data_IF_999054691600
#
_entry.id   IF_999054691600
#
_cell.length_a   1.000
_cell.length_b   1.000
_cell.length_c   1.000
_cell.angle_alpha   90.00
_cell.angle_beta   90.00
_cell.angle_gamma   90.00
#
_symmetry.space_group_name_H-M   'P 1'
#
loop_
_entity.id
_entity.type
_entity.pdbx_description
1 polymer ?
#
# COMPACT_ATOMS: atom_id res chain seq x y z
N UNK A 1 14.06 -6.54 58.06
CA UNK A 1 15.39 -6.81 57.17
C UNK A 1 15.08 -8.19 56.62
N UNK A 2 15.03 -7.51 54.93
CA UNK A 2 14.94 -8.64 54.34
C UNK A 2 13.41 -9.14 53.79
N UNK A 3 13.04 -7.67 52.60
CA UNK A 3 11.89 -8.03 51.71
C UNK A 3 12.51 -7.27 50.48
N UNK A 4 13.59 -7.01 50.30
CA UNK A 4 13.69 -5.36 48.87
C UNK A 4 14.85 -6.10 48.06
N UNK A 5 14.80 -7.38 47.92
CA UNK A 5 16.03 -7.88 47.16
C UNK A 5 15.56 -9.30 45.92
N UNK A 6 14.39 -9.05 45.73
CA UNK A 6 14.06 -10.04 44.03
C UNK A 6 13.24 -9.43 43.37
N UNK A 7 13.39 -8.71 42.71
CA UNK A 7 12.35 -7.70 41.79
C UNK A 7 13.20 -7.55 40.48
N UNK A 8 14.17 -8.30 40.23
CA UNK A 8 15.34 -7.38 38.75
C UNK A 8 15.67 -8.89 38.02
N UNK A 9 14.39 -9.61 37.62
CA UNK A 9 15.02 -10.17 36.44
C UNK A 9 13.44 -10.89 35.75
N UNK A 10 13.25 -10.05 34.74
CA UNK A 10 11.95 -10.58 34.21
C UNK A 10 11.77 -9.45 33.24
N UNK A 11 12.88 -8.38 32.06
CA UNK A 11 13.06 -7.99 31.08
C UNK A 11 12.86 -8.35 30.04
N UNK A 12 12.58 -10.09 29.68
CA UNK A 12 12.68 -11.30 28.57
C UNK A 12 11.45 -11.63 27.82
N UNK A 13 10.27 -10.72 28.34
CA UNK A 13 8.69 -11.18 27.36
C UNK A 13 8.59 -9.86 26.56
N UNK A 14 9.27 -9.23 26.42
CA UNK A 14 8.72 -7.86 25.31
C UNK A 14 9.13 -8.80 23.53
N UNK A 15 9.94 -9.38 23.68
CA UNK A 15 10.17 -9.60 22.04
C UNK A 15 9.32 -10.69 21.31
N UNK A 16 8.79 -11.40 22.11
CA UNK A 16 8.19 -12.46 21.74
C UNK A 16 6.28 -12.45 21.59
N UNK A 17 5.82 -10.98 21.77
CA UNK A 17 4.59 -10.55 21.62
C UNK A 17 4.51 -9.81 20.77
N UNK A 18 5.86 -8.84 20.31
CA UNK A 18 5.79 -8.27 19.02
C UNK A 18 5.95 -9.26 18.30
N UNK A 19 6.42 -9.70 17.58
CA UNK A 19 6.56 -11.22 16.95
C UNK A 19 4.94 -11.61 16.73
N UNK A 20 4.51 -12.16 17.60
CA UNK A 20 3.41 -12.33 17.52
C UNK A 20 1.70 -11.70 17.10
N UNK A 21 2.43 -10.72 17.51
CA UNK A 21 1.75 -9.99 16.42
C UNK A 21 1.74 -9.34 15.38
N UNK A 22 3.00 -9.29 14.40
CA UNK A 22 3.04 -9.26 13.63
C UNK A 22 2.93 -10.09 12.87
N UNK A 23 2.94 -11.59 13.18
CA UNK A 23 2.82 -12.52 12.69
C UNK A 23 1.01 -12.94 12.43
N UNK A 24 0.23 -12.10 13.12
CA UNK A 24 -1.34 -12.13 13.26
C UNK A 24 -1.71 -11.14 11.91
N UNK A 25 -0.92 -10.53 12.27
CA UNK A 25 -0.99 -8.88 10.96
C UNK A 25 -0.57 -9.55 9.88
N UNK A 26 0.48 -10.29 9.42
CA UNK A 26 0.73 -10.98 7.73
C UNK A 26 -0.21 -12.03 7.58
N UNK A 27 -0.67 -12.92 8.71
CA UNK A 27 -1.35 -13.94 8.32
C UNK A 27 -2.91 -13.67 8.07
N UNK A 28 -3.88 -12.41 8.34
CA UNK A 28 -4.53 -11.70 8.21
C UNK A 28 -4.72 -10.62 6.99
N UNK A 29 -3.47 -10.05 6.45
CA UNK A 29 -3.15 -9.78 5.17
C UNK A 29 -3.28 -10.59 4.14
N UNK A 30 -2.33 -12.05 4.33
CA UNK A 30 -2.51 -13.19 3.81
C UNK A 30 -3.85 -13.71 3.10
N UNK A 31 -4.81 -13.75 4.46
CA UNK A 31 -6.15 -14.31 4.46
C UNK A 31 -7.02 -13.31 3.54
N UNK A 32 -6.90 -11.72 3.27
CA UNK A 32 -7.74 -11.22 2.73
C UNK A 32 -7.23 -11.27 1.54
N UNK A 33 -5.81 -11.52 1.24
CA UNK A 33 -5.27 -11.78 -0.22
C UNK A 33 -5.34 -12.48 -0.87
N UNK A 34 -6.10 -13.60 0.22
CA UNK A 34 -6.60 -15.44 -0.65
C UNK A 34 -8.08 -15.38 -0.43
N UNK A 35 -8.54 -13.84 -0.56
CA UNK A 35 -10.14 -14.48 -0.49
C UNK A 35 -10.52 -14.35 -2.52
N UNK A 36 -11.25 -15.09 -2.40
CA UNK A 36 -11.43 -15.16 -4.11
C UNK A 36 -12.08 -13.61 -4.64
N UNK A 37 -11.79 -13.03 -5.78
CA UNK A 37 -11.97 -11.64 -6.25
C UNK A 37 -13.45 -11.89 -5.91
N UNK A 38 -14.24 -11.20 -5.09
CA UNK A 38 -15.45 -10.61 -4.60
C UNK A 38 -15.67 -9.58 -5.96
N UNK A 39 -16.83 -9.85 -6.27
CA UNK A 39 -17.17 -9.03 -7.88
C UNK A 39 -16.77 -7.55 -7.27
N UNK A 40 -16.27 -7.02 -8.50
CA UNK A 40 -15.97 -5.90 -8.32
C UNK A 40 -17.00 -4.96 -8.12
N UNK A 41 -16.53 -3.68 -7.62
CA UNK A 41 -17.34 -2.66 -7.09
C UNK A 41 -18.65 -2.11 -8.25
N UNK A 42 -17.54 -1.85 -9.37
CA UNK A 42 -18.25 -1.38 -10.69
C UNK A 42 -19.45 -2.64 -11.39
N UNK A 43 -19.17 -3.78 -11.16
CA UNK A 43 -19.76 -5.32 -11.49
C UNK A 43 -21.13 -5.09 -10.64
N UNK A 44 -20.73 -5.09 -9.21
CA UNK A 44 -22.05 -5.48 -8.62
C UNK A 44 -23.52 -3.88 -8.76
N UNK A 45 -22.82 -3.15 -9.01
CA UNK A 45 -23.20 -1.31 -9.26
C UNK A 45 -24.13 -1.32 -10.66
N UNK A 46 -22.97 -1.74 -11.66
CA UNK A 46 -23.01 -1.87 -13.32
C UNK A 46 -23.41 -0.27 -13.86
N UNK A 47 -22.72 0.40 -13.08
CA UNK A 47 -22.98 2.21 -13.24
C UNK A 47 -21.71 3.10 -13.60
N UNK A 48 -20.65 2.55 -13.52
CA UNK A 48 -19.38 2.92 -13.03
C UNK A 48 -19.24 3.32 -15.01
N UNK A 49 -18.39 4.46 -15.32
CA UNK A 49 -17.82 5.06 -16.49
C UNK A 49 -16.56 4.63 -16.49
N UNK A 50 -16.13 3.96 -17.62
CA UNK A 50 -14.77 4.18 -17.81
C UNK A 50 -14.32 4.66 -18.17
N UNK A 51 -13.11 5.54 -17.60
CA UNK A 51 -12.21 6.42 -17.90
C UNK A 51 -10.57 5.95 -17.65
N UNK A 52 -9.66 6.70 -19.03
CA UNK A 52 -8.11 6.00 -19.10
C UNK A 52 -7.64 7.34 -18.46
N UNK A 53 -6.95 7.33 -17.58
CA UNK A 53 -6.26 8.47 -16.97
C UNK A 53 -4.51 8.06 -17.51
N UNK A 54 -4.11 9.09 -17.79
CA UNK A 54 -2.57 9.06 -18.57
C UNK A 54 -1.91 9.13 -17.75
N UNK A 55 -0.26 8.58 -17.62
CA UNK A 55 0.38 9.09 -16.87
C UNK A 55 0.94 10.04 -16.48
N UNK A 56 1.11 10.40 -14.77
CA UNK A 56 0.90 11.76 -14.21
C UNK A 56 -0.32 12.82 -14.38
N UNK A 57 -1.09 11.95 -14.60
CA UNK A 57 -2.37 12.38 -14.72
C UNK A 57 -3.36 11.95 -13.42
N UNK A 58 -4.11 13.50 -12.88
CA UNK A 58 -4.81 13.41 -11.44
C UNK A 58 -6.22 12.59 -11.83
N UNK A 59 -6.37 11.64 -11.00
CA UNK A 59 -8.23 11.11 -10.43
C UNK A 59 -8.54 12.15 -9.86
N UNK A 60 -8.23 12.49 -9.01
CA UNK A 60 -8.42 13.99 -8.39
C UNK A 60 -7.64 14.96 -7.37
N UNK A 61 -7.94 15.79 -6.98
CA UNK A 61 -6.90 16.64 -6.12
C UNK A 61 -7.41 16.70 -4.54
N UNK A 62 -6.45 17.15 -3.84
CA UNK A 62 -6.30 17.11 -2.29
C UNK A 62 -7.48 18.57 -2.06
N UNK A 63 -8.29 18.06 -1.06
CA UNK A 63 -9.43 19.43 -1.06
C UNK A 63 -10.75 19.58 -2.48
N UNK A 64 -10.68 19.16 -3.39
CA UNK A 64 -12.02 19.25 -4.18
C UNK A 64 -13.08 18.23 -3.47
N UNK A 65 -13.98 18.51 -3.96
CA UNK A 65 -15.48 17.47 -3.55
C UNK A 65 -15.05 16.63 -3.79
N UNK A 66 -15.94 14.99 -3.21
CA UNK A 66 -15.51 14.13 -3.42
C UNK A 66 -16.69 13.51 -4.37
N UNK A 67 -17.22 13.51 -5.17
CA UNK A 67 -18.66 13.42 -5.92
C UNK A 67 -18.18 12.04 -5.97
N UNK A 68 -17.17 11.18 -6.48
CA UNK A 68 -16.77 9.99 -6.97
C UNK A 68 -15.80 9.22 -6.15
N UNK A 69 -16.15 7.61 -6.49
CA UNK A 69 -15.37 6.86 -6.05
C UNK A 69 -14.63 6.12 -7.00
N UNK A 70 -13.28 5.83 -7.37
CA UNK A 70 -12.60 5.36 -8.19
C UNK A 70 -12.55 4.04 -7.91
N UNK A 71 -13.19 3.22 -8.66
CA UNK A 71 -12.38 1.52 -8.91
C UNK A 71 -10.85 1.16 -10.19
N UNK A 72 -9.87 0.98 -9.80
CA UNK A 72 -8.83 0.91 -10.57
C UNK A 72 -8.84 -0.63 -10.77
N UNK A 73 -9.07 -0.65 -12.57
CA UNK A 73 -9.42 -1.74 -13.65
C UNK A 73 -8.24 -2.00 -14.29
N UNK A 74 -7.11 -1.17 -14.29
CA UNK A 74 -5.67 -1.53 -14.85
C UNK A 74 -4.57 -0.28 -14.24
N UNK A 75 -3.99 -0.63 -14.28
CA UNK A 75 -2.79 0.42 -14.30
C UNK A 75 -2.22 0.53 -12.41
N UNK A 76 -1.49 1.81 -12.38
CA UNK A 76 -0.94 1.84 -11.14
C UNK A 76 -1.05 3.33 -10.50
N UNK A 77 -1.74 3.63 -9.28
CA UNK A 77 -2.24 4.91 -8.74
C UNK A 77 -1.27 5.40 -7.81
N UNK A 78 -1.11 6.31 -7.29
CA UNK A 78 -0.61 6.35 -6.05
C UNK A 78 -1.74 7.93 -4.86
N UNK A 79 -1.97 7.53 -3.66
CA UNK A 79 -2.35 9.03 -3.09
C UNK A 79 -1.25 9.90 -2.29
N UNK A 80 -1.43 10.85 -2.36
CA UNK A 80 -0.38 11.45 -1.71
C UNK A 80 -1.20 12.93 -1.10
N UNK A 81 -0.42 13.27 -0.06
CA UNK A 81 -0.73 14.91 0.68
C UNK A 81 0.33 15.70 0.62
N UNK A 82 -0.25 17.23 -0.11
CA UNK A 82 0.48 17.82 0.20
C UNK A 82 0.88 18.86 1.42
N UNK A 83 1.64 18.51 2.19
CA UNK A 83 2.27 19.76 3.77
C UNK A 83 1.72 21.05 3.16
N UNK A 84 1.63 21.69 4.29
CA UNK A 84 1.86 23.45 4.52
C UNK A 84 3.30 23.56 4.16
N UNK A 85 4.59 22.88 4.23
CA UNK A 85 5.32 23.61 3.46
C UNK A 85 5.48 23.41 2.13
N UNK A 86 4.31 22.99 1.40
CA UNK A 86 4.44 22.27 -0.69
C UNK A 86 5.69 20.70 -0.30
N UNK A 87 6.15 19.98 0.42
CA UNK A 87 6.21 18.40 0.21
C UNK A 87 5.01 18.14 -0.11
N UNK A 88 5.29 17.00 -1.21
CA UNK A 88 4.23 15.83 -0.98
C UNK A 88 5.00 14.39 -0.14
N UNK A 89 3.91 13.45 0.31
CA UNK A 89 3.99 12.47 0.87
C UNK A 89 3.30 11.53 0.47
N UNK A 90 3.85 10.31 -0.40
CA UNK A 90 2.53 9.42 -0.84
C UNK A 90 2.34 8.50 0.47
N UNK A 91 1.21 8.39 0.45
CA UNK A 91 0.04 7.72 1.38
C UNK A 91 -0.14 5.97 1.40
N UNK A 92 -0.24 6.26 0.11
CA UNK A 92 -0.71 4.69 -0.54
C UNK A 92 -0.46 4.27 -1.91
N UNK A 93 -0.50 3.04 -2.53
CA UNK A 93 -0.16 2.81 -4.25
C UNK A 93 -1.69 2.16 -3.97
N UNK A 94 -2.29 2.17 -5.42
CA UNK A 94 -3.55 0.90 -5.65
C UNK A 94 -3.05 0.63 -7.27
N UNK A 95 -3.85 -0.62 -6.91
CA UNK A 95 -3.76 -1.47 -8.23
C UNK A 95 -5.23 -1.93 -8.82
N UNK A 96 -5.35 -2.87 -9.78
CA UNK A 96 -6.59 -3.24 -10.24
C UNK A 96 -6.77 -4.21 -8.84
N UNK A 97 -8.35 -3.65 -9.30
CA UNK A 97 -9.27 -4.47 -7.93
C UNK A 97 -9.42 -3.69 -6.94
N UNK A 98 -8.28 -2.90 -6.36
CA UNK A 98 -8.67 -2.08 -5.43
C UNK A 98 -9.64 -0.40 -5.60
N UNK A 99 -10.54 -0.01 -4.50
CA UNK A 99 -11.38 1.34 -4.89
C UNK A 99 -10.97 2.24 -4.12
N UNK A 100 -10.65 3.92 -4.82
CA UNK A 100 -10.18 4.57 -3.94
C UNK A 100 -11.13 6.05 -3.81
N UNK A 101 -11.12 6.94 -2.95
CA UNK A 101 -11.74 8.41 -3.16
C UNK A 101 -13.03 8.01 -2.11
N UNK A 102 -13.13 6.39 -1.47
CA UNK A 102 -14.02 6.51 -0.30
C UNK A 102 -13.93 7.60 0.43
N UNK A 103 -14.66 8.92 0.65
CA UNK A 103 -14.78 9.93 2.05
C UNK A 103 -16.26 10.24 2.37
N UNK A 104 -15.55 10.15 4.06
CA UNK A 104 -16.67 10.27 4.50
C UNK A 104 -17.38 11.37 4.91
N UNK A 105 -16.43 12.52 4.08
CA UNK A 105 -16.71 13.91 3.86
C UNK A 105 -16.79 14.70 3.01
N UNK A 106 -17.90 15.80 2.42
CA UNK A 106 -17.51 15.91 1.32
C UNK A 106 -16.74 16.44 0.16
N UNK A 107 -15.13 16.48 0.34
CA UNK A 107 -13.82 16.73 0.03
C UNK A 107 -12.80 15.54 0.17
N UNK A 108 -11.81 15.43 -0.50
CA UNK A 108 -10.39 14.44 -0.86
C UNK A 108 -9.83 14.90 0.15
N UNK A 109 -9.42 14.54 1.33
CA UNK A 109 -8.26 14.41 2.20
C UNK A 109 -6.88 14.50 1.74
N UNK A 110 -6.35 13.49 0.35
CA UNK A 110 -5.43 13.26 -0.52
C UNK A 110 -5.68 13.55 -1.75
N UNK A 111 -4.43 13.65 -2.57
CA UNK A 111 -4.80 13.92 -4.11
C UNK A 111 -4.49 12.10 -4.72
N UNK A 112 -4.67 12.14 -5.36
CA UNK A 112 -4.67 10.35 -6.44
C UNK A 112 -4.23 11.03 -7.79
N UNK A 113 -2.81 10.70 -8.21
CA UNK A 113 -2.35 10.96 -9.73
C UNK A 113 -1.82 8.96 -10.30
N UNK A 114 -2.20 8.91 -11.23
CA UNK A 114 -1.58 7.70 -12.44
C UNK A 114 -0.23 8.05 -12.22
N UNK A 115 0.56 7.07 -11.78
CA UNK A 115 2.06 6.71 -12.20
C UNK A 115 2.65 6.08 -13.64
N UNK A 116 1.86 5.01 -14.00
CA UNK A 116 1.13 4.68 -15.54
C UNK A 116 -0.01 4.80 -15.95
N UNK A 117 -0.52 4.67 -17.48
CA UNK A 117 -1.94 4.45 -17.55
C UNK A 117 -2.55 3.75 -17.05
N UNK A 118 -3.64 4.72 -16.35
CA UNK A 118 -4.80 3.51 -15.33
C UNK A 118 -6.17 3.88 -16.15
N UNK A 119 -7.04 2.57 -16.34
CA UNK A 119 -8.19 2.28 -16.69
C UNK A 119 -8.81 2.44 -15.42
N UNK A 120 -9.91 3.25 -15.06
CA UNK A 120 -10.82 3.57 -14.14
C UNK A 120 -12.39 3.68 -13.99
N UNK A 121 -12.76 3.02 -13.28
CA UNK A 121 -13.89 2.59 -13.23
C UNK A 121 -14.80 4.21 -12.14
N UNK A 122 -15.25 4.84 -12.91
CA UNK A 122 -15.88 5.82 -11.78
C UNK A 122 -16.91 6.06 -11.95
N UNK A 123 -17.59 5.89 -10.48
CA UNK A 123 -18.63 5.55 -9.82
C UNK A 123 -18.82 6.81 -9.09
N UNK A 124 -20.93 7.21 -9.21
CA UNK A 124 -21.24 8.23 -8.24
C UNK A 124 -21.28 8.24 -7.10
N UNK A 125 -21.01 8.93 -5.92
CA UNK A 125 -20.73 8.54 -4.60
C UNK A 125 -22.58 8.63 -4.05
N UNK A 126 -23.26 9.09 -4.76
CA UNK A 126 -24.72 9.67 -3.94
C UNK A 126 -25.69 7.61 -3.99
N UNK A 127 -24.97 7.75 -6.16
CA UNK A 127 -25.44 6.49 -6.19
C UNK A 127 -24.84 5.20 -5.40
N UNK A 128 -23.96 4.85 -5.26
CA UNK A 128 -22.85 3.97 -4.20
C UNK A 128 -24.18 3.94 -3.02
N UNK A 129 -24.27 4.90 -2.27
CA UNK A 129 -24.48 5.22 -0.87
C UNK A 129 -26.25 5.01 -0.73
N UNK A 130 -27.00 5.14 -2.20
CA UNK A 130 -28.37 4.78 -2.79
C UNK A 130 -28.54 3.08 -2.62
N UNK A 131 -27.74 2.58 -2.81
CA UNK A 131 -27.60 1.02 -3.65
C UNK A 131 -27.03 0.13 -2.13
N UNK A 132 -26.35 0.58 -1.37
CA UNK A 132 -25.86 0.11 0.26
C UNK A 132 -27.07 -0.20 0.96
N UNK A 133 -28.42 1.13 0.68
CA UNK A 133 -29.38 0.52 1.63
C UNK A 133 -30.44 -0.58 1.05
N UNK A 134 -29.97 -1.25 -0.22
CA UNK A 134 -30.65 -2.61 -0.27
C UNK A 134 -29.34 -3.77 -1.09
N UNK A 135 -28.77 -3.35 -1.19
CA UNK A 135 -27.75 -4.36 -1.45
C UNK A 135 -26.38 -4.44 -0.82
N UNK A 136 -26.34 -5.67 0.00
CA UNK A 136 -25.91 -6.26 1.02
C UNK A 136 -24.00 -6.82 0.46
N UNK A 137 -23.89 -7.18 -0.91
CA UNK A 137 -22.57 -7.36 -1.53
C UNK A 137 -21.79 -6.14 -1.46
N UNK A 138 -22.68 -4.98 -2.73
CA UNK A 138 -22.13 -3.82 -2.29
C UNK A 138 -21.42 -2.91 -0.75
N UNK A 139 -22.32 -3.27 0.60
CA UNK A 139 -22.00 -2.65 2.05
C UNK A 139 -20.23 -4.01 1.99
N UNK A 140 -20.56 -5.19 1.67
CA UNK A 140 -19.80 -5.83 2.13
C UNK A 140 -17.84 -5.86 1.43
N UNK A 141 -18.61 -5.73 0.09
CA UNK A 141 -17.57 -4.60 -0.77
C UNK A 141 -17.06 -3.25 -0.25
N UNK A 142 -17.40 -2.69 -0.12
CA UNK A 142 -17.00 -1.43 0.70
C UNK A 142 -16.12 -1.12 1.95
N UNK A 143 -16.74 -2.31 3.02
CA UNK A 143 -16.12 -2.89 3.76
C UNK A 143 -14.77 -3.80 3.91
N UNK A 144 -15.20 -4.42 2.77
CA UNK A 144 -13.24 -5.24 2.91
C UNK A 144 -12.84 -4.39 2.10
N UNK A 145 -12.85 -3.29 1.58
CA UNK A 145 -11.85 -1.93 0.89
C UNK A 145 -11.28 -1.50 2.12
N UNK A 146 -11.99 -0.87 2.90
CA UNK A 146 -11.99 0.09 4.17
C UNK A 146 -10.89 -0.39 4.86
N UNK A 147 -11.71 -2.24 5.36
CA UNK A 147 -10.43 -2.77 6.08
C UNK A 147 -9.22 -2.77 5.54
N UNK A 148 -9.10 -3.21 3.81
CA UNK A 148 -7.95 -3.53 3.62
C UNK A 148 -6.78 -2.25 3.74
N UNK A 149 -7.40 -0.85 3.00
CA UNK A 149 -6.63 0.08 3.22
C UNK A 149 -6.50 0.42 4.62
N UNK A 150 -6.99 0.23 5.93
CA UNK A 150 -6.90 0.14 6.79
C UNK A 150 -5.26 -0.74 7.70
N UNK A 151 -5.73 -1.99 7.01
CA UNK A 151 -4.33 -2.85 7.19
C UNK A 151 -2.90 -2.65 6.55
N UNK A 152 -3.25 -1.83 5.18
CA UNK A 152 -1.89 -1.48 4.88
C UNK A 152 -1.30 0.13 5.42
N UNK A 153 -2.47 1.11 6.02
CA UNK A 153 -2.09 1.96 6.08
C UNK A 153 -1.29 1.84 7.63
N UNK A 154 -1.67 0.59 8.59
CA UNK A 154 -1.14 -0.11 9.93
C UNK A 154 0.31 -0.30 9.47
N UNK A 155 0.30 -1.41 8.41
CA UNK A 155 1.78 -2.13 7.98
C UNK A 155 3.00 -1.04 7.68
N UNK A 156 2.28 0.61 6.95
CA UNK A 156 3.21 1.66 6.78
C UNK A 156 3.24 1.86 8.14
N UNK A 157 2.65 1.88 8.98
CA UNK A 157 3.24 3.08 10.47
C UNK A 157 4.15 2.21 11.47
N UNK A 158 3.93 0.65 10.92
CA UNK A 158 4.87 -0.44 11.91
C UNK A 158 6.15 -0.17 10.74
N UNK A 159 6.29 0.12 9.35
CA UNK A 159 7.59 0.52 8.74
C UNK A 159 8.36 1.97 9.55
N UNK A 160 7.64 2.53 9.60
CA UNK A 160 8.01 4.11 9.74
C UNK A 160 9.18 3.95 11.19
N UNK A 161 9.17 3.16 11.42
CA UNK A 161 9.56 2.57 13.67
C UNK A 161 10.83 1.60 12.78
N UNK A 162 11.32 0.74 11.32
CA UNK A 162 11.85 0.23 11.05
C UNK A 162 13.33 1.29 10.67
N UNK A 163 14.59 0.33 9.97
CA UNK A 163 15.92 0.86 9.40
C UNK A 163 15.35 1.18 8.07
N UNK A 164 16.17 1.72 7.42
CA UNK A 164 16.12 2.06 5.67
C UNK A 164 15.64 0.79 5.00
N UNK A 165 16.71 0.00 5.43
CA UNK A 165 17.13 -1.83 4.79
C UNK A 165 16.13 -2.26 4.85
N UNK A 166 15.12 -2.49 6.01
CA UNK A 166 14.00 -3.55 6.66
C UNK A 166 12.68 -2.31 5.55
N UNK A 167 12.46 -1.36 5.58
CA UNK A 167 11.12 -0.61 4.53
C UNK A 167 11.30 -0.82 3.40
N UNK A 168 12.72 -0.41 2.76
CA UNK A 168 12.62 -1.28 1.78
C UNK A 168 12.50 -2.45 0.91
N UNK A 169 13.05 -3.22 1.60
CA UNK A 169 12.95 -5.15 1.75
C UNK A 169 11.52 -5.32 1.49
N UNK A 170 11.05 -4.80 3.29
CA UNK A 170 9.59 -4.98 3.11
C UNK A 170 8.48 -4.57 1.90
N UNK A 171 9.10 -2.84 1.79
CA UNK A 171 8.20 -2.46 0.30
C UNK A 171 8.27 -3.30 -1.04
N UNK A 172 9.71 -3.85 -1.16
CA UNK A 172 10.15 -4.50 -2.54
C UNK A 172 8.93 -5.82 -2.61
N UNK A 173 9.14 -6.82 -1.12
CA UNK A 173 7.95 -7.44 -0.98
C UNK A 173 6.99 -7.39 -1.09
N UNK A 174 6.21 -6.39 -0.64
CA UNK A 174 4.65 -6.20 -0.55
C UNK A 174 4.41 -6.21 -2.10
N UNK A 175 5.11 -5.03 -2.30
CA UNK A 175 4.38 -4.84 -4.00
C UNK A 175 4.83 -5.99 -5.16
N UNK A 176 5.76 -7.18 -4.83
CA UNK A 176 6.15 -8.39 -5.56
C UNK A 176 4.49 -9.28 -5.50
N UNK A 177 4.09 -9.01 -4.28
CA UNK A 177 2.57 -10.08 -3.58
C UNK A 177 1.79 -9.39 -4.31
N UNK A 178 1.33 -8.00 -4.22
CA UNK A 178 0.11 -7.39 -5.05
C UNK A 178 0.57 -7.64 -6.22
N UNK A 179 1.67 -7.21 -6.68
CA UNK A 179 1.54 -6.75 -8.52
C UNK A 179 2.60 -8.05 -9.40
N UNK A 180 2.88 -9.36 -7.98
CA UNK A 180 3.53 -10.39 -8.54
C UNK A 180 2.79 -11.26 -9.31
N UNK A 181 3.45 -11.04 -11.00
CA UNK A 181 3.30 -12.61 -11.55
C UNK A 181 4.96 -13.20 -11.00
N UNK A 182 4.51 -14.59 -10.79
CA UNK A 182 5.82 -15.40 -9.50
C UNK A 182 7.82 -15.13 -10.34
N UNK A 183 8.67 -14.17 -9.73
CA UNK A 183 9.33 -14.06 -10.15
C UNK A 183 10.22 -12.40 -11.00
N UNK A 184 9.11 -12.00 -11.22
CA UNK A 184 9.19 -10.60 -11.82
C UNK A 184 7.83 -9.07 -11.07
N UNK A 185 9.20 -8.43 -10.66
CA UNK A 185 8.28 -7.27 -9.46
C UNK A 185 8.16 -6.01 -10.80
N UNK A 186 7.46 -5.85 -11.81
CA UNK A 186 7.93 -4.64 -12.53
C UNK A 186 7.42 -3.34 -11.25
N UNK A 187 7.70 -2.81 -11.17
CA UNK A 187 7.47 -1.41 -10.00
C UNK A 187 7.97 -0.48 -11.25
N UNK A 188 7.07 0.28 -12.12
CA UNK A 188 7.41 1.60 -12.54
C UNK A 188 7.16 2.84 -11.57
N UNK A 189 8.01 2.75 -10.40
CA UNK A 189 8.49 3.71 -8.59
C UNK A 189 9.02 3.90 -9.06
N UNK A 190 9.43 5.18 -9.19
CA UNK A 190 10.76 6.18 -8.88
C UNK A 190 11.35 5.99 -7.45
N UNK A 191 12.93 6.60 -7.94
CA UNK A 191 13.59 6.73 -6.42
C UNK A 191 12.75 7.52 -5.31
N UNK A 192 12.59 8.58 -5.97
CA UNK A 192 12.13 9.88 -5.42
C UNK A 192 10.57 9.20 -4.63
N UNK A 193 9.80 8.40 -5.35
CA UNK A 193 8.46 8.19 -5.02
C UNK A 193 8.68 7.09 -3.77
N UNK A 194 9.28 6.19 -4.22
CA UNK A 194 9.83 5.76 -3.38
C UNK A 194 10.24 5.93 -1.59
N UNK A 195 10.87 6.92 -1.92
CA UNK A 195 11.52 8.18 -0.75
C UNK A 195 10.61 8.42 -0.33
N UNK A 196 9.80 9.64 -0.66
CA UNK A 196 8.47 9.96 -0.71
C UNK A 196 7.53 8.92 0.50
N UNK A 197 7.54 7.64 -0.23
CA UNK A 197 6.24 6.81 0.49
C UNK A 197 7.17 6.42 2.14
N UNK A 198 8.47 6.00 1.52
CA UNK A 198 8.79 5.45 2.95
C UNK A 198 9.53 6.14 4.06
N UNK A 199 9.45 7.08 3.72
CA UNK A 199 9.71 8.26 5.07
C UNK A 199 11.15 8.93 4.60
N UNK A 200 12.37 8.43 3.61
CA UNK A 200 13.87 8.04 3.57
C UNK A 200 13.70 9.75 2.70
N UNK A 201 15.25 9.64 2.01
CA UNK A 201 15.61 10.56 1.25
C UNK A 201 16.18 9.64 0.27
N UNK A 202 16.31 10.06 -0.73
CA UNK A 202 16.47 9.31 -2.44
C UNK A 202 17.96 8.80 -2.49
N UNK A 203 18.82 9.26 -1.72
CA UNK A 203 20.31 9.09 -1.34
C UNK A 203 19.94 7.69 -0.24
N UNK A 204 19.41 7.84 0.67
CA UNK A 204 19.04 6.30 1.47
C UNK A 204 18.75 5.33 0.64
N UNK A 205 17.28 5.91 0.30
CA UNK A 205 16.82 4.94 -0.56
C UNK A 205 17.78 4.34 -1.83
N UNK A 206 18.62 4.90 -2.82
CA UNK A 206 19.40 4.51 -3.76
C UNK A 206 20.47 3.54 -2.78
N UNK A 207 21.18 3.96 -1.77
CA UNK A 207 22.18 2.93 -1.49
C UNK A 207 21.62 1.64 -1.07
N UNK A 208 20.30 1.69 -0.54
CA UNK A 208 20.35 0.09 -0.14
C UNK A 208 19.64 -0.31 -1.41
N UNK A 209 19.21 0.29 -2.41
CA UNK A 209 19.08 -0.56 -3.67
C UNK A 209 19.99 -0.90 -4.44
N UNK A 210 21.46 -0.43 -4.03
CA UNK A 210 22.45 -0.63 -4.45
C UNK A 210 22.98 -1.76 -4.23
N UNK A 211 22.97 -1.71 -2.37
CA UNK A 211 23.26 -2.90 -1.60
C UNK A 211 22.44 -4.11 -2.18
N UNK A 212 21.67 -3.99 -2.45
CA UNK A 212 20.19 -5.22 -2.58
C UNK A 212 20.91 -6.23 -3.79
N UNK A 213 21.16 -5.13 -5.23
CA UNK A 213 21.61 -5.15 -6.20
C UNK A 213 23.04 -5.81 -6.09
N UNK A 214 23.80 -5.47 -5.42
CA UNK A 214 25.55 -6.12 -5.40
C UNK A 214 25.25 -7.27 -4.16
N UNK A 215 24.80 -7.73 -3.31
CA UNK A 215 24.09 -8.56 -2.87
C UNK A 215 23.32 -9.57 -3.46
N UNK A 216 23.48 -9.26 -4.86
CA UNK A 216 22.19 -10.50 -5.62
C UNK A 216 21.11 -10.76 -5.08
N UNK A 217 20.06 -9.58 -4.60
CA UNK A 217 18.80 -10.07 -4.03
C UNK A 217 17.82 -9.18 -4.98
N UNK A 218 18.32 -8.54 -5.72
CA UNK A 218 17.39 -8.28 -7.11
C UNK A 218 18.97 -7.49 -7.85
N UNK A 219 17.23 -7.79 -8.96
CA UNK A 219 17.98 -7.09 -10.73
C UNK A 219 17.76 -5.71 -11.08
N UNK A 220 17.86 -4.67 -11.55
CA UNK A 220 17.37 -3.82 -11.86
C UNK A 220 18.04 -3.76 -13.32
N UNK A 221 16.31 -3.62 -14.41
CA UNK A 221 16.34 -3.54 -16.25
C UNK A 221 16.96 -2.62 -16.31
N UNK A 222 18.07 -2.37 -16.91
CA UNK A 222 18.72 -1.43 -17.86
C UNK A 222 17.31 -0.31 -18.60
N UNK A 223 17.56 0.67 -18.49
CA UNK A 223 16.62 1.66 -18.67
C UNK A 223 15.22 1.50 -18.87
N UNK A 224 14.58 0.88 -17.59
CA UNK A 224 13.29 0.71 -16.95
C UNK A 224 13.91 0.99 -15.51
N UNK A 225 12.39 1.50 -14.56
CA UNK A 225 12.14 1.62 -13.49
C UNK A 225 12.05 -0.13 -12.97
N UNK A 226 11.92 -0.91 -13.43
CA UNK A 226 11.78 -2.50 -13.19
C UNK A 226 12.92 -2.80 -12.08
N UNK A 227 12.42 -3.97 -11.12
CA UNK A 227 13.27 -4.53 -10.20
C UNK A 227 12.40 -5.71 -10.06
N UNK A 228 14.01 -6.51 -10.52
CA UNK A 228 13.56 -8.28 -10.30
C UNK A 228 13.89 -8.52 -9.04
N UNK A 229 12.93 -9.31 -8.34
CA UNK A 229 13.58 -9.91 -7.00
C UNK A 229 14.36 -11.99 -7.31
N UNK A 230 15.41 -11.34 -7.35
CA UNK A 230 16.17 -12.62 -7.82
C UNK A 230 16.41 -13.39 -6.27
N UNK A 231 16.41 -12.81 -5.19
CA UNK A 231 16.89 -13.70 -3.69
C UNK A 231 15.76 -12.97 -3.05
N UNK A 232 14.78 -14.08 -3.14
CA UNK A 232 13.31 -13.46 -2.15
C UNK A 232 13.44 -13.76 -0.21
N UNK A 233 14.00 -15.27 -0.30
CA UNK A 233 14.43 -15.68 1.13
C UNK A 233 15.40 -14.23 1.79
N UNK A 234 15.91 -13.88 0.94
CA UNK A 234 17.64 -12.74 1.36
C UNK A 234 16.68 -11.67 1.73
N UNK A 235 15.53 -11.14 0.77
CA UNK A 235 15.03 -9.84 0.65
C UNK A 235 14.16 -9.88 2.76
N UNK A 236 13.35 -11.01 2.29
CA UNK A 236 12.75 -11.63 3.88
C UNK A 236 13.60 -11.68 4.83
N UNK A 237 15.07 -11.88 4.86
CA UNK A 237 16.12 -11.61 6.24
C UNK A 237 16.18 -10.22 5.99
N UNK A 238 16.36 -9.45 5.26
CA UNK A 238 16.58 -7.98 5.40
C UNK A 238 15.45 -7.05 5.51
N UNK A 239 14.30 -7.45 5.60
CA UNK A 239 12.73 -7.04 6.10
C UNK A 239 12.90 -7.26 7.49
N UNK A 240 13.64 -8.54 8.33
CA UNK A 240 13.35 -8.82 9.23
C UNK A 240 12.16 -9.50 9.94
N UNK A 241 11.60 -9.05 11.29
CA UNK A 241 10.22 -9.97 11.10
C UNK A 241 9.00 -8.85 11.20
N UNK A 242 8.95 -8.37 10.10
CA UNK A 242 7.97 -7.33 9.55
C UNK A 242 6.48 -7.90 9.13
#
# INVERSE_FOLDING_TARGET
MDQFARRSLELGSGQNSRSNSLQKINAAHRIFSSMPPTDSLNDLIGLGQIVVYPAGSHLFRQNTPAEYVFEIKSGLVFTYHITSSGNRRIVDFYTAGQSIGIAIRGSHRLACQAIISAEVAVLNRETILSITKYNKQVVDKLWSEIISERLRQEQHIVWLGCSATERVAGFLLTMADRYGQPGLVELPITRRELSEYLGLTVETVSRVVTSFRTKGAIAIVENSNRIEILDRERLEREAGSI
#
